data_IF_189163024025
#
_entry.id   IF_189163024025
#
_cell.length_a   1.000
_cell.length_b   1.000
_cell.length_c   1.000
_cell.angle_alpha   90.00
_cell.angle_beta   90.00
_cell.angle_gamma   90.00
#
_symmetry.space_group_name_H-M   'P 1'
#
loop_
_entity.id
_entity.type
_entity.pdbx_description
1 polymer ?
#
# COMPACT_ATOMS: atom_id res chain seq x y z
N UNK A 1 -29.64 -37.71 24.48
CA UNK A 1 -29.61 -38.40 23.40
C UNK A 1 -28.88 -39.60 23.45
N UNK A 2 -28.45 -40.60 23.09
CA UNK A 2 -27.26 -41.90 23.31
C UNK A 2 -25.80 -41.51 22.70
N UNK A 3 -25.07 -41.68 23.58
CA UNK A 3 -23.72 -41.17 23.37
C UNK A 3 -23.12 -41.89 22.02
N UNK A 4 -22.93 -41.86 20.95
CA UNK A 4 -22.14 -42.60 19.97
C UNK A 4 -20.82 -43.52 20.56
N UNK A 5 -20.45 -44.34 19.68
CA UNK A 5 -19.30 -45.41 19.71
C UNK A 5 -18.41 -44.41 19.05
N UNK A 6 -17.02 -44.14 19.84
CA UNK A 6 -16.12 -43.41 19.61
C UNK A 6 -15.20 -43.97 18.98
N UNK A 7 -14.63 -43.25 17.40
CA UNK A 7 -13.79 -43.73 16.58
C UNK A 7 -12.55 -42.88 16.76
N UNK A 8 -11.63 -43.83 16.92
CA UNK A 8 -10.64 -43.52 16.86
C UNK A 8 -9.55 -43.96 16.04
N UNK A 9 -8.98 -43.71 14.76
CA UNK A 9 -8.39 -43.74 14.08
C UNK A 9 -7.06 -42.79 13.85
N UNK A 10 -5.82 -43.85 14.70
CA UNK A 10 -4.36 -42.88 14.54
C UNK A 10 -3.57 -43.17 13.31
N UNK A 11 -3.79 -41.98 12.23
CA UNK A 11 -3.05 -42.01 10.99
C UNK A 11 -2.05 -42.20 10.93
N UNK A 12 -0.66 -41.59 12.11
CA UNK A 12 0.71 -41.38 12.20
C UNK A 12 1.47 -41.76 13.60
N UNK A 13 2.65 -42.34 13.71
CA UNK A 13 3.08 -42.56 14.80
C UNK A 13 3.29 -40.93 15.86
N UNK A 14 2.79 -40.18 16.02
CA UNK A 14 3.55 -38.67 16.54
C UNK A 14 4.94 -39.52 17.19
N UNK A 15 6.29 -38.46 16.27
CA UNK A 15 7.48 -38.56 16.77
C UNK A 15 7.63 -37.53 17.45
N UNK A 16 8.28 -38.09 19.17
CA UNK A 16 8.31 -36.72 20.34
C UNK A 16 9.49 -36.25 19.46
N UNK A 17 9.42 -34.73 19.42
CA UNK A 17 10.12 -33.97 19.20
C UNK A 17 11.34 -33.30 20.54
N UNK A 18 12.40 -33.91 20.48
CA UNK A 18 13.10 -33.30 21.55
C UNK A 18 14.16 -31.93 21.21
N UNK A 19 14.21 -30.82 21.81
CA UNK A 19 15.04 -30.42 21.57
C UNK A 19 16.20 -29.81 22.55
N UNK A 20 17.73 -29.19 21.94
CA UNK A 20 18.72 -29.08 22.89
C UNK A 20 18.38 -27.64 23.29
N UNK A 21 18.28 -27.05 24.21
CA UNK A 21 18.24 -25.79 24.78
C UNK A 21 19.58 -25.05 25.63
N UNK A 22 20.01 -24.48 25.14
CA UNK A 22 21.40 -23.57 25.51
C UNK A 22 20.91 -22.34 26.42
N UNK A 23 20.75 -22.86 27.87
CA UNK A 23 20.88 -21.34 28.94
C UNK A 23 21.17 -19.82 28.36
N UNK A 24 22.38 -19.89 27.88
CA UNK A 24 22.75 -19.04 27.47
C UNK A 24 22.15 -17.85 26.27
N UNK A 25 21.40 -18.62 25.61
CA UNK A 25 20.57 -18.23 24.29
C UNK A 25 19.40 -17.38 25.17
N UNK A 26 19.17 -17.41 26.14
CA UNK A 26 17.85 -16.67 26.77
C UNK A 26 18.06 -15.61 27.32
N UNK A 27 19.26 -15.45 27.64
CA UNK A 27 20.24 -14.60 28.26
C UNK A 27 20.76 -13.96 26.90
N UNK A 28 20.94 -13.72 26.12
CA UNK A 28 21.43 -13.22 24.74
C UNK A 28 20.07 -12.62 23.99
N UNK A 29 18.88 -13.46 24.07
CA UNK A 29 18.07 -13.08 23.36
C UNK A 29 16.76 -12.01 24.13
N UNK A 30 16.50 -12.11 25.31
CA UNK A 30 16.23 -11.20 26.31
C UNK A 30 16.74 -10.10 27.28
N UNK A 31 18.48 -10.14 27.04
CA UNK A 31 18.61 -9.37 27.48
C UNK A 31 19.03 -9.32 28.94
N UNK A 32 18.27 -10.26 29.97
CA UNK A 32 18.11 -10.86 31.26
C UNK A 32 18.87 -11.61 31.51
N UNK A 33 19.20 -12.25 32.90
CA UNK A 33 19.31 -13.24 33.41
C UNK A 33 18.03 -14.12 34.32
N UNK A 34 17.72 -15.22 33.98
CA UNK A 34 17.70 -15.95 35.12
C UNK A 34 17.75 -17.07 35.58
N UNK A 35 17.63 -17.65 36.93
CA UNK A 35 18.20 -18.74 37.15
C UNK A 35 18.02 -20.10 36.97
N UNK A 36 19.23 -21.26 36.33
CA UNK A 36 18.82 -22.36 35.53
C UNK A 36 17.26 -23.06 36.19
N UNK A 37 17.39 -23.08 37.77
CA UNK A 37 16.19 -23.60 38.53
C UNK A 37 14.69 -22.82 38.44
N UNK A 38 14.75 -21.86 38.16
CA UNK A 38 13.44 -21.17 37.34
C UNK A 38 12.70 -21.36 36.23
N UNK A 39 13.92 -21.67 35.45
CA UNK A 39 13.63 -22.19 33.84
C UNK A 39 12.89 -23.67 33.59
N UNK A 40 13.78 -24.49 34.58
CA UNK A 40 13.45 -25.33 34.71
C UNK A 40 12.21 -26.33 35.44
N UNK A 41 11.74 -25.14 36.29
CA UNK A 41 10.20 -24.99 36.99
C UNK A 41 9.41 -24.56 35.97
N UNK A 42 9.59 -23.58 35.33
CA UNK A 42 8.28 -23.03 34.13
C UNK A 42 8.40 -23.80 33.48
N UNK A 43 9.13 -24.69 32.76
CA UNK A 43 9.08 -25.80 31.38
C UNK A 43 8.42 -26.90 31.90
N UNK A 44 8.63 -27.31 33.35
CA UNK A 44 7.94 -28.57 33.67
C UNK A 44 6.60 -28.29 34.10
N UNK A 45 6.51 -26.89 34.75
CA UNK A 45 5.09 -26.42 34.72
C UNK A 45 4.37 -26.33 33.82
N UNK A 46 5.12 -26.17 32.63
CA UNK A 46 4.22 -25.94 31.05
C UNK A 46 4.25 -27.59 30.60
N UNK A 47 4.68 -28.38 31.42
CA UNK A 47 4.64 -29.98 30.77
C UNK A 47 5.56 -30.63 29.97
N UNK A 48 6.76 -30.05 29.50
CA UNK A 48 7.97 -30.28 29.07
C UNK A 48 8.81 -31.38 30.53
N UNK A 49 9.08 -32.41 29.13
CA UNK A 49 9.93 -33.08 30.16
C UNK A 49 11.38 -32.58 29.99
N UNK A 50 11.74 -32.28 30.82
CA UNK A 50 13.42 -31.46 31.64
C UNK A 50 14.36 -32.76 31.98
N UNK A 51 15.42 -32.52 31.08
CA UNK A 51 16.82 -32.92 31.86
C UNK A 51 18.04 -32.29 31.55
N UNK A 52 18.80 -31.79 32.84
CA UNK A 52 19.63 -30.55 32.79
C UNK A 52 20.71 -31.46 32.25
N UNK A 53 21.98 -31.44 31.21
CA UNK A 53 23.08 -31.47 30.51
C UNK A 53 23.87 -30.61 31.29
N UNK A 54 25.03 -30.10 31.70
CA UNK A 54 25.84 -29.41 31.99
C UNK A 54 25.41 -27.66 31.58
N UNK A 55 25.68 -27.31 30.78
CA UNK A 55 25.22 -25.70 30.22
C UNK A 55 23.54 -25.80 29.04
N UNK A 56 23.35 -27.44 29.28
CA UNK A 56 22.26 -27.16 28.16
C UNK A 56 20.84 -28.00 28.92
N UNK A 57 19.79 -27.81 28.47
CA UNK A 57 18.54 -28.13 29.31
C UNK A 57 17.98 -28.90 27.56
N UNK A 58 17.91 -30.71 28.05
CA UNK A 58 17.10 -31.37 26.64
C UNK A 58 15.76 -31.55 27.23
N UNK A 59 15.39 -31.10 26.22
CA UNK A 59 13.16 -30.63 26.42
C UNK A 59 13.10 -32.11 25.14
N UNK A 60 11.95 -32.42 26.59
CA UNK A 60 10.76 -33.63 25.33
C UNK A 60 9.51 -32.72 25.11
N UNK A 61 8.88 -32.36 24.06
CA UNK A 61 7.90 -31.53 23.61
C UNK A 61 6.64 -32.51 23.60
N UNK A 62 5.80 -31.49 24.75
CA UNK A 62 4.39 -32.71 24.80
C UNK A 62 3.99 -32.69 23.27
N UNK A 63 3.08 -33.57 23.40
CA UNK A 63 2.08 -34.01 21.54
C UNK A 63 1.30 -33.32 21.49
N UNK A 64 1.31 -32.29 22.43
CA UNK A 64 -0.06 -31.22 22.43
C UNK A 64 0.54 -29.70 21.54
N UNK A 65 1.72 -29.71 21.73
CA UNK A 65 2.27 -28.63 21.45
C UNK A 65 3.30 -28.72 19.98
N UNK A 66 2.88 -28.96 18.84
CA UNK A 66 3.23 -29.10 17.85
C UNK A 66 3.89 -27.70 17.25
N UNK A 67 3.20 -26.54 17.44
CA UNK A 67 4.35 -25.54 17.61
C UNK A 67 5.16 -25.53 17.97
N UNK A 68 5.93 -25.91 18.86
CA UNK A 68 7.40 -25.74 19.47
C UNK A 68 8.59 -26.69 18.55
N UNK A 69 9.33 -26.02 18.14
CA UNK A 69 10.21 -26.48 16.84
C UNK A 69 11.42 -26.36 17.00
N UNK A 70 11.84 -25.41 17.87
CA UNK A 70 13.04 -24.92 17.79
C UNK A 70 13.83 -23.76 19.10
N UNK A 71 15.14 -23.68 19.25
CA UNK A 71 15.22 -23.04 20.54
C UNK A 71 14.42 -21.97 21.34
N UNK A 72 14.61 -20.93 19.83
CA UNK A 72 13.97 -20.01 20.39
C UNK A 72 12.66 -19.79 20.75
N UNK A 73 11.31 -20.23 20.22
CA UNK A 73 10.17 -21.27 21.06
C UNK A 73 10.03 -21.28 22.32
N UNK A 74 11.46 -22.00 22.88
CA UNK A 74 11.59 -22.25 24.39
C UNK A 74 12.04 -21.03 24.85
N UNK A 75 12.76 -19.82 24.14
CA UNK A 75 12.60 -18.42 24.75
C UNK A 75 11.30 -17.98 25.04
N UNK A 76 10.75 -18.13 24.04
CA UNK A 76 9.44 -17.80 24.01
C UNK A 76 8.11 -17.96 25.31
N UNK A 77 8.17 -19.22 25.95
CA UNK A 77 7.85 -19.87 26.43
C UNK A 77 8.01 -19.40 28.12
N UNK A 78 9.56 -19.24 28.16
CA UNK A 78 10.06 -18.66 29.73
C UNK A 78 9.65 -17.38 29.43
N UNK A 79 9.66 -16.67 28.61
CA UNK A 79 9.77 -15.20 29.08
C UNK A 79 8.01 -14.56 29.14
N UNK A 80 7.23 -15.46 28.18
CA UNK A 80 5.73 -15.64 28.36
C UNK A 80 4.77 -15.63 29.67
N UNK A 81 5.47 -16.69 30.37
CA UNK A 81 5.32 -16.61 31.83
C UNK A 81 6.47 -15.79 33.14
N UNK A 82 7.30 -15.28 32.39
CA UNK A 82 8.09 -14.55 33.52
C UNK A 82 7.56 -13.16 33.22
N UNK A 83 7.40 -13.02 32.61
CA UNK A 83 6.43 -11.44 32.10
C UNK A 83 7.30 -10.75 31.12
N UNK A 84 7.25 -10.33 30.35
CA UNK A 84 7.95 -9.18 29.09
C UNK A 84 8.86 -8.11 29.62
N UNK A 85 8.02 -7.12 30.63
CA UNK A 85 8.16 -6.11 31.27
C UNK A 85 9.60 -6.47 31.72
N UNK A 86 10.15 -7.63 32.37
CA UNK A 86 11.58 -7.66 32.30
C UNK A 86 12.66 -7.28 31.66
N UNK A 87 12.18 -7.45 30.16
CA UNK A 87 12.84 -6.81 29.26
C UNK A 87 12.89 -4.92 28.85
N UNK A 88 14.11 -5.10 29.27
CA UNK A 88 14.64 -3.27 28.98
C UNK A 88 14.68 -2.83 27.93
N UNK A 89 13.94 -1.88 28.02
CA UNK A 89 14.10 -1.00 26.39
C UNK A 89 15.14 -0.91 26.55
N UNK A 90 16.10 -0.64 25.23
CA UNK A 90 17.18 -0.32 25.06
C UNK A 90 17.12 1.00 24.05
N UNK A 91 17.45 2.00 23.71
CA UNK A 91 17.48 3.18 22.84
C UNK A 91 19.02 2.42 21.78
N UNK A 92 18.56 2.19 20.33
CA UNK A 92 19.85 2.12 19.57
C UNK A 92 20.61 2.94 19.29
N UNK A 93 21.73 2.16 19.14
CA UNK A 93 23.35 3.00 19.20
C UNK A 93 23.53 4.06 18.28
N UNK A 94 23.27 5.51 18.77
CA UNK A 94 23.53 6.70 17.22
C UNK A 94 24.87 6.55 16.59
N UNK A 95 24.61 5.79 16.08
CA UNK A 95 26.32 5.58 15.63
C UNK A 95 26.74 6.67 14.55
N UNK A 96 25.89 6.85 13.45
CA UNK A 96 25.91 8.05 12.43
C UNK A 96 24.34 8.79 12.35
N UNK A 97 24.38 9.76 11.55
CA UNK A 97 23.34 10.25 11.09
C UNK A 97 23.56 10.10 10.07
N UNK A 98 22.47 8.84 9.22
CA UNK A 98 22.82 8.69 7.63
C UNK A 98 21.07 8.90 7.71
N UNK A 99 21.03 9.96 6.27
CA UNK A 99 19.22 10.17 6.01
C UNK A 99 18.81 8.95 6.44
N UNK A 100 17.82 9.15 6.55
CA UNK A 100 16.62 8.08 7.29
C UNK A 100 15.89 7.74 5.23
N UNK A 101 15.67 9.03 4.61
CA UNK A 101 15.09 8.42 3.76
C UNK A 101 15.91 9.20 2.15
N UNK A 102 15.60 8.28 1.29
CA UNK A 102 16.34 8.39 0.03
C UNK A 102 15.56 9.44 -1.00
N UNK A 103 16.29 10.11 -2.10
CA UNK A 103 15.83 11.27 -2.83
C UNK A 103 14.61 10.91 -3.04
N UNK A 104 14.31 9.83 -3.82
CA UNK A 104 12.47 9.29 -4.43
C UNK A 104 11.82 9.27 -3.11
N UNK A 105 12.49 8.48 -2.00
CA UNK A 105 11.12 8.72 -1.03
C UNK A 105 11.03 10.09 -0.28
N UNK A 106 12.03 11.20 -0.16
CA UNK A 106 11.95 12.61 0.06
C UNK A 106 10.95 12.86 -0.77
N UNK A 107 11.09 12.88 -2.49
CA UNK A 107 10.33 13.28 -3.50
C UNK A 107 8.59 12.94 -3.26
N UNK A 108 8.42 10.99 -3.18
CA UNK A 108 7.19 10.92 -2.95
C UNK A 108 6.56 11.59 -1.84
N UNK A 109 7.05 11.76 -0.78
CA UNK A 109 6.48 12.13 0.29
C UNK A 109 6.17 14.17 0.40
N UNK A 110 7.24 14.43 -0.61
CA UNK A 110 6.93 15.93 -0.86
C UNK A 110 5.70 16.39 -1.81
N UNK A 111 5.75 15.37 -2.74
CA UNK A 111 4.17 15.52 -3.83
C UNK A 111 3.41 15.28 -3.15
N UNK A 112 3.07 14.21 -2.10
CA UNK A 112 2.00 13.61 -0.94
C UNK A 112 1.21 15.05 -0.51
N UNK A 113 1.98 15.60 0.14
CA UNK A 113 2.06 17.03 0.70
C UNK A 113 1.38 18.13 -0.17
N UNK A 114 2.25 18.40 -1.75
CA UNK A 114 1.97 18.90 -2.17
C UNK A 114 0.77 19.10 -2.92
N UNK A 115 0.51 17.75 -3.20
CA UNK A 115 -1.18 17.51 -3.92
C UNK A 115 -2.16 17.70 -2.57
N UNK A 116 -2.08 17.19 -1.41
CA UNK A 116 -3.20 17.53 -0.26
C UNK A 116 -3.37 18.65 -0.09
N UNK A 117 -2.10 19.82 -0.16
CA UNK A 117 -2.08 21.45 0.04
C UNK A 117 -3.34 21.92 -1.08
N UNK A 118 -3.35 21.64 -1.91
CA UNK A 118 -4.58 21.86 -3.30
C UNK A 118 -5.94 21.51 -2.88
N UNK A 119 -6.35 20.81 -1.26
CA UNK A 119 -7.26 20.44 -1.40
C UNK A 119 -7.44 19.25 -1.43
N UNK A 120 -6.93 18.00 -1.92
CA UNK A 120 -7.40 17.08 -2.40
C UNK A 120 -7.07 15.89 -1.14
N UNK A 121 -8.02 14.91 -0.94
CA UNK A 121 -8.20 14.01 -0.22
C UNK A 121 -7.63 12.80 -0.52
N UNK A 122 -6.25 12.31 0.67
CA UNK A 122 -5.75 11.17 -0.27
C UNK A 122 -6.74 9.86 0.58
N UNK A 123 -6.65 9.15 -0.59
CA UNK A 123 -6.77 7.71 -1.05
C UNK A 123 -6.00 7.07 -1.08
N UNK A 124 -5.87 5.68 -0.14
CA UNK A 124 -5.22 4.70 -0.43
C UNK A 124 -6.00 2.95 -0.61
N UNK A 125 -6.10 2.82 -1.54
CA UNK A 125 -6.88 1.71 -2.26
C UNK A 125 -6.40 0.58 -2.64
N UNK A 126 -6.57 -0.36 -2.71
CA UNK A 126 -6.07 -1.77 -3.05
C UNK A 126 -5.43 -1.63 -4.56
N UNK A 127 -4.45 -2.74 -4.87
CA UNK A 127 -3.88 -2.99 -6.26
C UNK A 127 -4.98 -3.22 -7.23
N UNK A 128 -5.59 -3.90 -6.55
CA UNK A 128 -6.51 -4.63 -7.80
C UNK A 128 -8.02 -3.49 -7.84
N UNK A 129 -8.58 -4.01 -8.68
CA UNK A 129 -9.72 -3.11 -8.99
C UNK A 129 -10.83 -4.21 -10.10
N UNK A 130 -12.01 -3.71 -10.40
CA UNK A 130 -12.95 -4.33 -11.15
C UNK A 130 -12.88 -4.24 -12.87
N UNK A 131 -12.62 -5.23 -13.78
CA UNK A 131 -12.38 -5.67 -14.78
C UNK A 131 -12.94 -4.14 -15.84
N UNK A 132 -14.51 -4.46 -15.48
CA UNK A 132 -15.19 -3.21 -16.56
C UNK A 132 -14.79 -2.19 -16.36
N UNK A 133 -13.86 -1.48 -15.21
CA UNK A 133 -14.07 -0.17 -15.11
C UNK A 133 -12.89 0.17 -15.14
N UNK A 134 -11.76 -0.73 -15.40
CA UNK A 134 -10.53 -1.25 -15.86
C UNK A 134 -10.16 -1.17 -17.17
N UNK A 135 -11.30 -1.73 -17.78
CA UNK A 135 -11.20 -1.56 -19.27
C UNK A 135 -11.21 -0.39 -20.07
N UNK A 136 -11.74 0.56 -19.32
CA UNK A 136 -11.61 1.99 -20.20
C UNK A 136 -11.08 3.00 -19.61
N UNK A 137 -9.49 2.52 -19.19
CA UNK A 137 -8.04 3.05 -18.62
C UNK A 137 -6.97 2.06 -19.03
N UNK A 138 -6.94 1.24 -19.57
CA UNK A 138 -6.37 0.50 -20.53
C UNK A 138 -6.00 1.05 -22.08
N UNK A 139 -4.68 1.49 -22.51
CA UNK A 139 -4.32 2.03 -23.83
C UNK A 139 -3.68 0.73 -23.89
N UNK A 140 -3.69 -0.16 -25.07
CA UNK A 140 -3.02 -1.03 -25.94
C UNK A 140 -2.04 -2.36 -25.10
N UNK A 141 -2.29 -2.38 -23.81
CA UNK A 141 -1.82 -3.29 -22.59
C UNK A 141 -3.21 -4.05 -22.22
N UNK A 142 -1.71 -5.83 -21.84
CA UNK A 142 -2.70 -6.42 -21.43
C UNK A 142 -3.19 -6.30 -20.69
N UNK A 143 -4.27 -6.56 -19.67
CA UNK A 143 -5.31 -6.36 -18.43
C UNK A 143 -4.99 -7.70 -17.97
N UNK A 144 -3.93 -7.43 -16.57
CA UNK A 144 -3.64 -8.34 -15.92
C UNK A 144 -4.45 -8.98 -14.83
N UNK A 145 -5.27 -10.68 -15.37
CA UNK A 145 -5.85 -10.78 -14.23
C UNK A 145 -5.34 -11.60 -13.33
N UNK A 146 -6.15 -11.98 -12.07
CA UNK A 146 -6.12 -12.47 -10.79
C UNK A 146 -6.42 -14.01 -11.38
N UNK A 147 -6.17 -15.10 -10.56
CA UNK A 147 -6.12 -16.25 -11.11
C UNK A 147 -7.44 -16.57 -9.51
N UNK A 148 -7.51 -16.18 -8.35
CA UNK A 148 -7.64 -16.05 -7.50
C UNK A 148 -8.25 -15.06 -6.69
N UNK A 149 -9.22 -14.61 -7.43
CA UNK A 149 -9.45 -13.26 -6.51
C UNK A 149 -10.02 -13.35 -5.45
N UNK A 150 -9.99 -12.38 -4.30
CA UNK A 150 -10.78 -12.23 -3.18
C UNK A 150 -12.13 -11.99 -3.01
N UNK A 151 -12.44 -10.94 -4.28
CA UNK A 151 -14.10 -10.72 -4.75
C UNK A 151 -13.93 -10.61 -5.85
N UNK A 152 -15.40 -10.21 -6.93
CA UNK A 152 -15.51 -10.65 -8.39
C UNK A 152 -15.04 -8.90 -8.46
N UNK A 153 -15.02 -8.37 -8.01
CA UNK A 153 -14.60 -6.74 -8.11
C UNK A 153 -13.63 -6.40 -7.80
N UNK A 154 -12.58 -7.62 -7.50
CA UNK A 154 -10.84 -7.19 -7.57
C UNK A 154 -10.23 -8.19 -8.43
N UNK A 155 -10.76 -8.32 -9.12
CA UNK A 155 -10.48 -9.43 -10.30
C UNK A 155 -9.24 -9.43 -11.28
N UNK A 156 -8.81 -7.70 -11.48
CA UNK A 156 -7.54 -7.09 -12.32
C UNK A 156 -6.29 -6.75 -11.41
N UNK A 157 -5.11 -6.72 -11.74
CA UNK A 157 -4.38 -5.53 -11.65
C UNK A 157 -4.53 -3.99 -12.20
N UNK A 158 -4.74 -3.36 -11.22
CA UNK A 158 -5.29 -1.62 -11.76
C UNK A 158 -3.78 -1.64 -12.49
N UNK A 159 -4.62 -0.85 -13.78
CA UNK A 159 -3.28 -0.18 -15.53
C UNK A 159 -3.36 0.82 -15.07
N UNK A 160 -4.51 1.92 -14.15
CA UNK A 160 -4.22 3.53 -14.10
C UNK A 160 -4.63 3.43 -12.52
N UNK A 161 -4.28 4.38 -11.89
CA UNK A 161 -5.51 4.71 -10.46
C UNK A 161 -6.75 5.21 -10.39
N UNK A 162 -7.14 5.71 -11.59
CA UNK A 162 -8.47 6.58 -11.76
C UNK A 162 -9.50 5.36 -11.32
N UNK A 163 -9.72 4.07 -11.96
CA UNK A 163 -10.55 2.90 -11.92
C UNK A 163 -11.40 3.01 -9.97
N UNK A 164 -10.09 3.13 -9.22
CA UNK A 164 -10.06 3.25 -7.80
C UNK A 164 -11.46 4.29 -7.43
N UNK A 165 -10.46 5.69 -7.70
CA UNK A 165 -10.49 6.69 -7.53
C UNK A 165 -11.72 7.44 -8.15
N UNK A 166 -12.60 6.74 -9.09
CA UNK A 166 -13.56 6.71 -9.84
C UNK A 166 -15.24 6.18 -8.84
N UNK A 167 -14.49 5.14 -8.64
CA UNK A 167 -15.47 3.80 -7.76
C UNK A 167 -15.23 4.53 -6.92
N UNK A 168 -14.62 5.70 -5.83
CA UNK A 168 -14.57 5.81 -4.48
C UNK A 168 -15.72 7.50 -4.40
N UNK A 169 -15.27 7.60 -5.73
CA UNK A 169 -16.06 9.42 -6.10
C UNK A 169 -17.56 8.96 -6.41
N UNK A 170 -17.58 7.55 -7.38
CA UNK A 170 -19.35 7.17 -7.32
C UNK A 170 -19.77 7.13 -6.17
N UNK A 171 -19.04 6.25 -5.43
CA UNK A 171 -20.09 6.19 -3.83
C UNK A 171 -19.99 7.16 -3.21
N UNK A 172 -19.24 8.51 -3.36
CA UNK A 172 -19.61 10.11 -2.23
C UNK A 172 -20.93 10.68 -3.02
N UNK A 173 -20.61 10.60 -4.60
CA UNK A 173 -21.79 11.54 -5.17
C UNK A 173 -23.34 10.37 -4.91
N UNK A 174 -23.11 9.31 -5.04
CA UNK A 174 -24.52 8.33 -4.61
C UNK A 174 -25.11 8.91 -3.05
N UNK A 175 -24.01 9.13 -2.20
CA UNK A 175 -24.04 9.82 -0.28
C UNK A 175 -24.79 11.49 -0.96
N UNK A 176 -24.89 11.98 -1.53
CA UNK A 176 -25.27 13.52 -2.32
C UNK A 176 -24.01 14.44 -1.69
N UNK A 177 -22.43 14.03 -1.63
CA UNK A 177 -21.13 14.99 -2.00
C UNK A 177 -21.22 14.99 -3.03
N UNK A 178 -21.04 15.86 -3.61
CA UNK A 178 -21.10 16.42 -4.87
C UNK A 178 -19.21 17.73 -5.17
N UNK A 179 -18.83 18.04 -4.21
CA UNK A 179 -17.61 18.74 -4.66
C UNK A 179 -16.56 17.71 -3.84
N UNK A 180 -15.98 16.96 -4.94
CA UNK A 180 -15.14 15.59 -4.03
C UNK A 180 -13.56 16.21 -4.99
N UNK A 181 -12.15 16.30 -3.96
CA UNK A 181 -11.06 15.55 -4.80
C UNK A 181 -10.53 14.72 -4.09
N UNK A 182 -10.55 14.14 -4.85
CA UNK A 182 -9.44 12.96 -4.34
C UNK A 182 -8.24 12.96 -4.88
N UNK A 183 -6.93 12.09 -4.23
CA UNK A 183 -5.64 11.91 -4.92
C UNK A 183 -5.24 10.54 -4.41
N UNK A 184 -4.52 10.00 -5.23
CA UNK A 184 -3.58 8.38 -4.76
C UNK A 184 -2.27 8.51 -5.17
N UNK A 185 -1.24 8.17 -4.59
CA UNK A 185 0.18 7.74 -5.01
C UNK A 185 0.00 6.47 -4.65
N UNK A 186 -0.01 5.77 -6.02
CA UNK A 186 0.42 4.06 -5.73
C UNK A 186 1.17 3.24 -6.92
N UNK A 187 1.11 2.31 -7.09
CA UNK A 187 1.38 1.38 -7.81
C UNK A 187 0.41 1.58 -9.38
N UNK A 188 0.57 1.43 -10.68
CA UNK A 188 0.07 0.85 -11.73
C UNK A 188 0.44 -0.19 -12.33
N UNK A 189 0.41 -1.43 -12.59
CA UNK A 189 0.43 -2.61 -13.58
C UNK A 189 0.55 -2.34 -14.99
N UNK A 190 1.43 -2.59 -15.93
CA UNK A 190 1.43 -2.81 -17.23
C UNK A 190 2.32 -4.48 -17.67
N UNK A 191 2.88 -4.98 -16.79
CA UNK A 191 2.88 -6.61 -17.23
C UNK A 191 3.31 -7.38 -15.85
N UNK A 192 3.39 -8.83 -16.21
CA UNK A 192 3.04 -9.61 -15.38
C UNK A 192 4.36 -9.87 -14.49
N UNK A 193 5.50 -9.43 -14.69
CA UNK A 193 6.55 -9.98 -14.31
C UNK A 193 7.18 -8.69 -13.08
N UNK A 194 7.50 -9.35 -12.33
CA UNK A 194 8.18 -8.13 -10.74
C UNK A 194 8.74 -7.19 -11.46
N UNK A 195 8.44 -6.01 -11.14
CA UNK A 195 9.22 -4.59 -11.59
C UNK A 195 8.76 -3.81 -12.87
N UNK A 196 7.65 -4.77 -13.79
CA UNK A 196 6.52 -4.14 -14.56
C UNK A 196 5.94 -3.09 -14.24
N UNK A 197 6.26 -2.19 -13.23
CA UNK A 197 4.42 -1.29 -12.43
C UNK A 197 5.55 -0.22 -12.81
N UNK A 198 4.64 1.10 -12.15
CA UNK A 198 4.98 2.16 -12.60
C UNK A 198 4.19 3.08 -11.23
N UNK A 199 5.34 3.95 -10.87
CA UNK A 199 4.70 4.80 -9.51
C UNK A 199 4.22 5.76 -9.96
N UNK A 200 2.91 5.99 -9.63
CA UNK A 200 1.93 7.18 -10.29
C UNK A 200 0.77 7.89 -9.43
N UNK A 201 1.13 9.41 -9.27
CA UNK A 201 0.13 10.09 -8.36
C UNK A 201 -1.08 10.45 -9.45
N UNK A 202 -1.68 9.86 -9.21
CA UNK A 202 -3.49 9.83 -9.79
C UNK A 202 -4.04 11.16 -8.76
N UNK A 203 -5.11 12.43 -9.52
CA UNK A 203 -5.78 12.90 -8.69
C UNK A 203 -7.40 13.20 -9.98
N UNK A 204 -8.14 13.46 -9.04
CA UNK A 204 -9.20 13.81 -9.82
C UNK A 204 -10.44 14.51 -8.81
N UNK A 205 -11.00 15.56 -9.41
CA UNK A 205 -11.67 16.64 -8.98
C UNK A 205 -13.43 16.76 -9.86
N UNK A 206 -14.55 16.83 -8.79
CA UNK A 206 -15.28 16.81 -9.17
C UNK A 206 -16.54 18.26 -8.55
N UNK A 207 -17.38 18.45 -9.12
CA UNK A 207 -18.17 19.84 -8.42
C UNK A 207 -17.90 21.21 -8.50
N UNK A 208 -17.98 21.97 -7.60
CA UNK A 208 -17.22 23.53 -7.76
C UNK A 208 -16.07 23.76 -7.19
N UNK A 209 -15.37 24.18 -8.32
CA UNK A 209 -14.09 25.16 -8.37
C UNK A 209 -13.93 25.91 -7.26
N UNK A 210 -15.22 26.98 -6.92
CA UNK A 210 -15.48 28.09 -6.33
C UNK A 210 -17.12 27.67 -5.97
N UNK A 211 -17.06 27.80 -4.40
CA UNK A 211 -18.33 28.06 -3.92
C UNK A 211 -19.04 29.37 -3.62
N UNK A 212 -20.42 29.78 -3.98
CA UNK A 212 -20.62 31.11 -4.26
C UNK A 212 -20.44 31.71 -2.89
N UNK A 213 -20.03 32.62 -2.64
CA UNK A 213 -19.39 33.83 -1.27
C UNK A 213 -19.87 35.23 -1.71
N UNK A 214 -20.07 36.29 -0.66
CA UNK A 214 -19.90 37.44 -0.78
C UNK A 214 -19.32 37.89 -2.11
N UNK A 215 -18.13 37.46 -2.74
CA UNK A 215 -17.28 38.00 -3.64
C UNK A 215 -17.70 37.57 -4.63
N UNK A 216 -17.54 36.67 -4.93
CA UNK A 216 -17.44 35.81 -6.02
C UNK A 216 -19.20 34.46 -6.08
N UNK A 217 -19.32 34.40 -7.79
CA UNK A 217 -20.29 33.66 -7.42
C UNK A 217 -19.74 32.21 -7.93
N UNK A 218 -20.50 30.80 -7.88
CA UNK A 218 -19.75 29.69 -7.71
C UNK A 218 -19.36 29.44 -9.43
N UNK A 219 -18.57 28.51 -9.40
CA UNK A 219 -17.87 28.65 -11.13
C UNK A 219 -17.93 26.53 -10.87
N UNK A 220 -18.36 25.31 -11.61
CA UNK A 220 -17.64 24.62 -11.88
C UNK A 220 -16.40 24.59 -12.13
N UNK A 221 -16.03 23.57 -11.61
CA UNK A 221 -14.45 23.04 -12.45
C UNK A 221 -14.11 22.55 -13.43
N UNK A 222 -13.11 22.95 -14.28
CA UNK A 222 -12.82 22.51 -15.68
C UNK A 222 -11.28 22.14 -15.78
N UNK A 223 -10.66 21.74 -17.26
CA UNK A 223 -9.62 21.68 -17.61
C UNK A 223 -8.21 22.71 -16.92
N UNK A 224 -8.87 24.21 -17.05
CA UNK A 224 -7.76 24.66 -16.45
C UNK A 224 -7.22 24.56 -14.73
N UNK A 225 -8.28 23.83 -14.17
CA UNK A 225 -8.35 24.12 -13.09
C UNK A 225 -7.29 22.73 -12.47
N UNK A 226 -7.43 21.56 -12.96
CA UNK A 226 -6.27 20.27 -13.30
C UNK A 226 -5.57 20.60 -13.82
N UNK A 227 -4.67 21.39 -15.02
CA UNK A 227 -3.66 22.05 -15.48
C UNK A 227 -3.01 23.07 -14.72
N UNK A 228 -3.19 23.45 -13.28
CA UNK A 228 -2.96 24.63 -12.58
C UNK A 228 -2.79 23.34 -11.91
N UNK A 229 -2.89 22.83 -11.09
CA UNK A 229 -2.61 22.08 -10.25
C UNK A 229 -1.81 21.02 -10.10
N UNK A 230 -1.44 20.66 -11.28
CA UNK A 230 -0.74 19.56 -12.34
C UNK A 230 0.85 20.74 -11.83
N UNK A 231 0.67 21.47 -12.96
CA UNK A 231 1.66 22.23 -13.11
C UNK A 231 2.55 23.21 -11.86
N UNK A 232 1.65 23.38 -10.75
CA UNK A 232 2.10 24.15 -9.43
C UNK A 232 2.68 22.83 -8.81
N UNK A 233 2.15 21.97 -8.78
CA UNK A 233 2.77 20.50 -8.02
C UNK A 233 4.39 20.41 -9.31
N UNK A 234 4.46 20.23 -10.19
CA UNK A 234 5.82 20.25 -10.66
C UNK A 234 6.56 21.28 -10.39
N UNK A 235 6.19 22.47 -10.25
CA UNK A 235 7.00 23.28 -10.28
C UNK A 235 7.44 23.50 -8.42
N UNK A 236 6.52 23.15 -7.71
CA UNK A 236 6.66 22.78 -6.16
C UNK A 236 7.91 21.59 -5.83
N UNK A 237 8.30 21.06 -7.18
CA UNK A 237 8.86 19.71 -6.95
C UNK A 237 10.12 19.71 -7.58
N UNK A 238 10.64 21.68 -8.26
CA UNK A 238 11.81 22.05 -8.49
C UNK A 238 11.93 21.94 -9.87
N UNK A 239 10.61 21.89 -11.01
CA UNK A 239 10.44 22.02 -12.22
C UNK A 239 10.11 23.24 -12.87
N UNK A 240 11.38 23.67 -13.64
CA UNK A 240 11.00 25.09 -14.10
C UNK A 240 10.04 24.84 -15.25
N UNK A 241 8.45 25.76 -14.89
CA UNK A 241 7.36 25.73 -15.38
C UNK A 241 7.83 26.18 -17.34
N UNK A 242 8.73 27.23 -17.88
CA UNK A 242 9.12 27.40 -18.64
C UNK A 242 9.54 26.91 -19.93
N UNK A 243 10.24 25.32 -19.18
CA UNK A 243 10.64 24.86 -19.73
C UNK A 243 9.63 23.21 -19.75
N UNK A 244 8.81 23.60 -19.38
CA UNK A 244 7.52 21.74 -19.52
C UNK A 244 7.20 22.16 -21.07
N UNK A 245 6.90 21.30 -21.61
CA UNK A 245 6.67 21.61 -23.49
C UNK A 245 4.75 20.58 -23.12
N UNK A 246 4.04 20.97 -23.57
CA UNK A 246 2.76 20.43 -23.69
C UNK A 246 2.39 20.32 -24.70
N UNK A 247 1.62 19.05 -25.34
CA UNK A 247 1.10 18.52 -26.31
C UNK A 247 -0.70 17.99 -26.11
N UNK A 248 -1.01 17.79 -27.54
CA UNK A 248 -2.30 17.78 -27.30
C UNK A 248 -3.13 16.25 -27.34
N UNK A 249 -2.39 15.35 -27.67
CA UNK A 249 -2.46 13.99 -27.82
C UNK A 249 -2.62 13.30 -25.91
N UNK A 250 -3.76 12.51 -25.83
CA UNK A 250 -3.82 12.15 -24.67
C UNK A 250 -4.20 10.55 -24.73
N UNK A 251 -4.25 10.06 -23.63
CA UNK A 251 -4.79 8.98 -23.84
C UNK A 251 -6.72 8.77 -23.88
N UNK A 252 -7.28 7.46 -24.50
CA UNK A 252 -8.34 7.71 -25.00
C UNK A 252 -9.59 7.83 -23.92
N UNK A 253 -9.12 7.67 -22.54
CA UNK A 253 -9.76 8.00 -21.56
C UNK A 253 -10.12 9.34 -21.25
N UNK A 254 -9.25 10.57 -21.79
CA UNK A 254 -8.94 11.88 -21.52
C UNK A 254 -10.27 12.25 -22.93
N UNK A 255 -10.71 13.39 -22.11
CA UNK A 255 -12.08 14.22 -23.64
C UNK A 255 -10.96 14.57 -24.48
N UNK A 256 -10.99 14.49 -25.80
CA UNK A 256 -10.74 14.78 -27.04
C UNK A 256 -9.70 16.01 -26.99
N UNK A 257 -10.68 17.22 -26.91
CA UNK A 257 -10.67 18.50 -27.06
C UNK A 257 -10.30 19.38 -25.77
N UNK A 258 -10.15 18.76 -24.03
CA UNK A 258 -9.96 19.13 -23.18
C UNK A 258 -9.05 18.39 -22.35
N UNK A 259 -7.62 17.76 -23.02
CA UNK A 259 -7.47 17.45 -22.21
C UNK A 259 -5.40 18.11 -22.69
N UNK A 260 -4.22 17.32 -21.98
CA UNK A 260 -3.04 17.41 -22.42
C UNK A 260 -1.72 16.79 -21.86
N UNK A 261 -0.89 16.69 -22.46
CA UNK A 261 0.30 15.64 -22.01
C UNK A 261 1.22 16.59 -21.71
N UNK A 262 2.57 15.98 -20.76
CA UNK A 262 3.42 17.03 -20.25
C UNK A 262 4.59 16.48 -20.43
N UNK A 263 6.06 16.73 -20.90
CA UNK A 263 7.23 16.23 -20.98
C UNK A 263 8.21 17.34 -20.51
N UNK A 264 8.73 16.87 -19.95
CA UNK A 264 10.15 17.52 -19.36
C UNK A 264 11.06 18.75 -20.36
N UNK A 265 11.56 18.14 -21.72
CA UNK A 265 11.94 18.49 -23.07
C UNK A 265 10.99 17.87 -23.89
N UNK A 266 11.39 18.85 -25.28
CA UNK A 266 10.63 18.44 -26.65
C UNK A 266 11.48 17.04 -27.25
N UNK A 267 12.24 15.97 -26.61
CA UNK A 267 13.33 15.28 -27.15
C UNK A 267 12.56 13.64 -26.16
N UNK A 268 12.00 14.20 -25.07
CA UNK A 268 11.85 12.78 -24.48
C UNK A 268 10.81 12.03 -25.01
N UNK A 269 10.98 10.75 -24.25
CA UNK A 269 10.22 10.16 -25.24
C UNK A 269 9.22 9.79 -24.46
N UNK A 270 8.91 9.64 -23.55
CA UNK A 270 7.79 9.36 -22.68
C UNK A 270 7.79 10.71 -21.49
N UNK A 271 6.30 10.96 -21.83
CA UNK A 271 5.47 11.76 -20.93
C UNK A 271 5.56 12.25 -19.51
N UNK A 272 5.69 12.85 -18.60
CA UNK A 272 5.83 12.28 -16.74
C UNK A 272 4.85 12.72 -16.31
N UNK A 273 3.17 13.71 -17.39
CA UNK A 273 2.35 13.83 -16.66
C UNK A 273 1.04 13.91 -18.30
N UNK A 274 -0.28 13.81 -17.19
CA UNK A 274 -1.69 13.87 -18.52
C UNK A 274 -2.29 14.85 -17.16
N UNK A 275 -3.20 15.57 -18.13
CA UNK A 275 -4.16 16.29 -17.32
C UNK A 275 -5.44 16.23 -18.61
N UNK A 276 -6.34 16.49 -17.97
CA UNK A 276 -7.63 16.73 -18.57
C UNK A 276 -9.02 16.47 -18.11
N UNK A 277 -10.34 16.52 -18.72
CA UNK A 277 -11.70 16.47 -18.10
C UNK A 277 -11.59 14.23 -18.21
N UNK A 278 -12.04 13.77 -17.71
CA UNK A 278 -12.78 12.77 -18.40
C UNK A 278 -13.57 12.24 -19.66
N UNK A 279 -13.19 11.36 -20.51
CA UNK A 279 -13.93 10.89 -21.38
C UNK A 279 -15.57 11.00 -20.86
N UNK A 280 -16.68 12.18 -21.64
CA UNK A 280 -18.14 12.16 -21.58
C UNK A 280 -18.81 10.46 -21.77
N UNK A 281 -18.48 9.27 -22.43
CA UNK A 281 -18.78 8.25 -22.44
C UNK A 281 -18.50 7.37 -20.75
N UNK A 282 -16.92 7.83 -20.64
CA UNK A 282 -16.36 7.12 -19.40
C UNK A 282 -17.73 7.38 -18.19
N UNK A 283 -17.87 9.15 -18.18
CA UNK A 283 -18.78 8.71 -17.12
C UNK A 283 -20.33 8.61 -17.28
N UNK A 284 -20.93 8.62 -18.54
CA UNK A 284 -22.23 7.78 -19.18
C UNK A 284 -21.94 6.68 -18.62
N UNK A 285 -20.86 6.07 -19.71
CA UNK A 285 -21.24 4.53 -18.93
C UNK A 285 -21.13 3.62 -17.34
N UNK A 286 -20.49 4.65 -16.48
CA UNK A 286 -20.04 4.71 -15.55
C UNK A 286 -21.38 5.24 -14.69
N UNK A 287 -22.34 5.48 -14.97
CA UNK A 287 -23.48 6.25 -14.57
C UNK A 287 -22.92 7.27 -13.17
N UNK A 288 -21.54 8.31 -13.34
CA UNK A 288 -21.83 9.24 -12.65
C UNK A 288 -22.18 10.35 -12.84
N UNK A 289 -22.60 10.62 -11.94
CA UNK A 289 -23.96 12.13 -11.65
C UNK A 289 -22.87 13.25 -11.63
N UNK A 290 -22.02 13.74 -12.32
CA UNK A 290 -21.33 15.20 -12.24
C UNK A 290 -21.43 15.79 -13.55
N UNK A 291 -21.56 17.11 -13.31
CA UNK A 291 -21.46 18.36 -14.66
C UNK A 291 -19.75 18.12 -15.23
N UNK A 292 -18.57 17.84 -14.13
CA UNK A 292 -17.49 17.92 -14.56
C UNK A 292 -16.63 17.22 -13.80
N UNK A 293 -16.05 16.59 -14.76
CA UNK A 293 -14.54 15.54 -13.70
C UNK A 293 -13.38 16.11 -14.49
N UNK A 294 -12.33 16.40 -13.59
CA UNK A 294 -11.26 16.69 -14.53
C UNK A 294 -10.55 16.02 -13.17
N UNK A 295 -9.02 15.46 -13.97
CA UNK A 295 -8.25 14.35 -13.42
C UNK A 295 -6.80 14.91 -14.31
N UNK A 296 -5.58 14.57 -13.31
CA UNK A 296 -4.37 14.71 -13.86
C UNK A 296 -3.52 13.25 -13.10
N UNK A 297 -2.67 13.05 -13.76
CA UNK A 297 -1.42 11.63 -13.79
C UNK A 297 0.13 12.52 -13.54
N UNK A 298 0.88 12.05 -12.56
CA UNK A 298 2.33 12.26 -12.58
C UNK A 298 2.93 10.46 -12.95
N UNK A 299 3.79 10.10 -12.95
CA UNK A 299 4.70 9.01 -13.75
C UNK A 299 6.18 9.61 -12.76
N UNK A 300 6.16 9.04 -11.65
CA UNK A 300 7.11 9.83 -10.88
C UNK A 300 8.62 8.62 -11.30
N UNK A 301 8.51 7.58 -11.90
CA UNK A 301 8.94 6.92 -12.22
C UNK A 301 10.41 7.40 -13.76
N UNK A 302 9.19 8.10 -14.53
CA UNK A 302 9.83 9.03 -15.72
C UNK A 302 10.29 10.47 -15.55
N UNK A 303 10.30 10.72 -13.88
CA UNK A 303 10.87 12.09 -13.20
C UNK A 303 11.87 11.49 -12.80
N UNK A 304 12.43 10.64 -12.24
CA UNK A 304 13.45 10.41 -11.60
C UNK A 304 14.38 9.44 -12.50
N UNK A 305 14.47 9.15 -13.74
CA UNK A 305 15.13 9.14 -14.69
C UNK A 305 15.81 10.42 -15.56
N UNK A 306 15.69 11.15 -15.10
CA UNK A 306 15.87 12.44 -15.94
C UNK A 306 16.85 13.57 -14.98
N UNK A 307 16.68 12.84 -13.73
CA UNK A 307 18.18 13.91 -11.95
C UNK A 307 18.78 12.96 -12.29
#
# INVERSE_FOLDING_TARGET
GKISRFNNQKIKNFKNNNIEFEIHLFDRITGFKIKTKEIIKILSDLGFGTKLKKNKISLKIPSWRPDISQPIDIVEEIVRIKGYDHIKTIDPEKTRLKPTLNKTQKLFHFLQRSVASKGYVETVTWSFTDEKINSYFIENKHQINIINPISSDLNVLRSSIFPNLIFYLKKNIDRGFRDISLFEIGPTFYGKEPGEQLTVIGALRSGKAIRSNWLEKDRNIDVYDSKRDLVQTLVEAGFNKEKLYFVDETPSYYHPGKSGKVYLTKTDKNPIAFFGEIHPNIIKNLEINTDSLVCFEIYLDHINDTT
#
